data_IF_243801002038
#
_entry.id   IF_243801002038
#
_cell.length_a   1.000
_cell.length_b   1.000
_cell.length_c   1.000
_cell.angle_alpha   90.00
_cell.angle_beta   90.00
_cell.angle_gamma   90.00
#
_symmetry.space_group_name_H-M   'P 1'
#
loop_
_entity.id
_entity.type
_entity.pdbx_description
1 polymer ?
#
# COMPACT_ATOMS: atom_id res chain seq x y z
N UNK A 1 34.98 -3.24 12.38
CA UNK A 1 33.54 -3.13 11.37
C UNK A 1 33.99 -1.86 10.72
N UNK A 2 33.43 -1.62 9.61
CA UNK A 2 34.29 -0.17 8.57
C UNK A 2 33.67 0.55 9.08
N UNK A 3 34.30 2.02 9.31
CA UNK A 3 33.68 3.41 9.40
C UNK A 3 32.64 3.08 8.63
N UNK A 4 31.27 3.69 9.04
CA UNK A 4 29.71 4.27 8.20
C UNK A 4 30.78 5.01 7.34
N UNK A 5 30.35 5.15 5.85
CA UNK A 5 30.48 5.87 4.86
C UNK A 5 29.38 6.94 4.64
N UNK A 6 28.30 6.91 5.42
CA UNK A 6 26.58 7.80 5.39
C UNK A 6 25.83 7.50 5.83
N UNK A 7 24.47 8.25 5.55
CA UNK A 7 23.24 7.53 5.43
C UNK A 7 22.17 7.48 4.63
N UNK A 8 21.61 6.50 4.94
CA UNK A 8 20.77 6.26 3.69
C UNK A 8 18.88 6.00 3.99
N UNK A 9 18.00 6.34 3.74
CA UNK A 9 16.69 5.97 3.78
C UNK A 9 16.01 6.12 2.75
N UNK A 10 15.52 4.87 2.69
CA UNK A 10 14.31 5.07 1.45
C UNK A 10 13.03 4.64 2.02
N UNK A 11 12.14 5.61 1.29
CA UNK A 11 11.15 6.07 1.97
C UNK A 11 9.97 6.05 0.80
N UNK A 12 9.03 4.96 1.10
CA UNK A 12 7.64 4.12 -0.14
C UNK A 12 6.88 4.74 0.61
N UNK A 13 5.93 5.68 -0.17
CA UNK A 13 4.80 5.60 0.04
C UNK A 13 3.25 5.18 -0.72
N UNK A 14 2.83 4.39 -0.09
CA UNK A 14 1.54 3.93 -0.56
C UNK A 14 0.48 4.29 0.05
N UNK A 15 -0.30 4.33 -1.48
CA UNK A 15 -1.73 5.14 -1.29
C UNK A 15 -2.58 4.53 -2.09
N UNK A 16 -3.64 4.23 -2.11
CA UNK A 16 -4.85 4.79 -2.94
C UNK A 16 -6.15 5.25 -1.83
N UNK A 17 -6.97 5.95 -2.74
CA UNK A 17 -8.10 6.57 -2.36
C UNK A 17 -9.08 5.60 -2.11
N UNK A 18 -10.52 5.40 -1.43
CA UNK A 18 -11.41 4.45 -0.97
C UNK A 18 -11.80 4.12 -2.65
N UNK A 19 -11.68 3.08 -2.91
CA UNK A 19 -11.98 2.40 -3.81
C UNK A 19 -13.07 1.20 -3.93
N UNK A 20 -12.17 0.27 -2.63
CA UNK A 20 -13.50 -0.72 -2.56
C UNK A 20 -15.03 -0.45 -2.27
N UNK A 21 -15.94 -1.15 -2.54
CA UNK A 21 -17.42 -0.88 -2.73
C UNK A 21 -17.85 0.01 -4.04
N UNK A 22 -17.17 0.63 -5.00
CA UNK A 22 -17.27 1.83 -5.85
C UNK A 22 -17.98 0.76 -7.09
N UNK A 23 -17.21 0.63 -7.90
CA UNK A 23 -17.27 -0.07 -9.10
C UNK A 23 -15.95 -1.09 -9.82
N UNK A 24 -16.12 -2.01 -9.96
CA UNK A 24 -15.01 -3.24 -10.55
C UNK A 24 -14.23 -2.74 -10.76
N UNK A 25 -14.09 -1.65 -11.78
CA UNK A 25 -12.89 -1.13 -12.37
C UNK A 25 -11.76 -0.46 -11.38
N UNK A 26 -12.66 0.55 -10.75
CA UNK A 26 -11.82 1.11 -9.44
C UNK A 26 -11.44 0.27 -8.21
N UNK A 27 -11.80 -0.99 -8.09
CA UNK A 27 -11.61 -2.29 -7.06
C UNK A 27 -10.25 -2.59 -8.01
N UNK A 28 -10.10 -2.86 -8.82
CA UNK A 28 -8.96 -3.40 -9.76
C UNK A 28 -7.39 -2.62 -9.78
N UNK A 29 -7.92 -1.42 -9.52
CA UNK A 29 -6.47 -0.95 -9.02
C UNK A 29 -5.75 -1.05 -7.62
N UNK A 30 -7.22 -1.67 -6.50
CA UNK A 30 -6.25 -2.17 -5.27
C UNK A 30 -5.79 -3.51 -5.51
N UNK A 31 -6.12 -4.34 -6.06
CA UNK A 31 -5.87 -5.37 -6.16
C UNK A 31 -4.51 -5.20 -7.21
N UNK A 32 -4.49 -4.51 -8.54
CA UNK A 32 -3.22 -4.37 -9.27
C UNK A 32 -2.14 -4.21 -8.07
N UNK A 33 -2.30 -3.14 -7.49
CA UNK A 33 -1.32 -2.67 -6.52
C UNK A 33 -1.35 -3.75 -5.34
N UNK A 34 -1.76 -4.87 -5.06
CA UNK A 34 -1.39 -5.43 -3.99
C UNK A 34 -0.79 -6.45 -4.46
N UNK A 35 -0.83 -6.72 -5.84
CA UNK A 35 -0.29 -8.02 -6.42
C UNK A 35 0.96 -7.94 -7.55
N UNK A 36 1.05 -6.11 -7.83
CA UNK A 36 2.36 -6.07 -8.42
C UNK A 36 3.25 -5.01 -7.71
N UNK A 37 2.61 -4.45 -6.40
CA UNK A 37 3.20 -3.85 -5.65
C UNK A 37 3.71 -4.32 -4.02
N UNK A 38 2.38 -4.32 -3.67
CA UNK A 38 2.83 -4.74 -1.89
C UNK A 38 3.31 -6.03 -1.66
N UNK A 39 2.39 -7.24 -2.22
CA UNK A 39 2.75 -8.35 -1.99
C UNK A 39 4.65 -8.41 -2.26
N UNK A 40 4.91 -8.40 -3.76
CA UNK A 40 6.46 -8.50 -4.32
C UNK A 40 7.27 -7.54 -3.30
N UNK A 41 7.17 -6.66 -2.86
CA UNK A 41 7.99 -5.69 -1.55
C UNK A 41 8.14 -6.54 -0.47
N UNK A 42 6.81 -6.64 0.43
CA UNK A 42 6.80 -7.83 1.63
C UNK A 42 7.44 -9.01 1.09
N UNK A 43 7.40 -9.86 -0.33
CA UNK A 43 8.40 -10.84 -0.71
C UNK A 43 9.67 -10.76 -0.05
N UNK A 44 10.16 -9.45 -0.88
CA UNK A 44 11.35 -9.25 -0.63
C UNK A 44 12.10 -9.24 0.96
N UNK A 45 11.47 -7.76 1.58
CA UNK A 45 11.46 -7.48 2.80
C UNK A 45 11.09 -8.94 3.82
N UNK A 46 10.71 -9.73 3.86
CA UNK A 46 10.56 -11.19 3.88
C UNK A 46 11.22 -12.21 3.63
N UNK A 47 12.36 -12.23 2.69
CA UNK A 47 13.21 -12.93 2.56
C UNK A 47 14.60 -12.48 3.10
N UNK A 48 14.64 -11.46 2.79
CA UNK A 48 16.16 -10.61 3.45
C UNK A 48 16.14 -10.93 4.85
N UNK A 49 15.11 -10.84 5.90
CA UNK A 49 14.54 -10.80 7.45
C UNK A 49 14.83 -12.12 7.48
N UNK A 50 14.43 -13.18 6.89
CA UNK A 50 14.51 -14.51 7.09
C UNK A 50 15.83 -14.72 7.13
N UNK A 51 16.92 -14.09 5.96
CA UNK A 51 18.23 -14.36 5.89
C UNK A 51 19.29 -13.49 7.17
N UNK A 52 18.48 -12.59 8.38
CA UNK A 52 18.76 -12.15 9.73
C UNK A 52 19.28 -10.89 8.65
N UNK A 53 18.99 -10.27 7.87
CA UNK A 53 19.22 -8.66 7.06
C UNK A 53 17.89 -8.13 7.07
N UNK A 54 18.22 -6.98 8.53
CA UNK A 54 17.46 -5.73 7.97
C UNK A 54 17.31 -4.57 6.93
N UNK A 55 16.50 -5.26 6.21
CA UNK A 55 16.88 -3.90 5.05
C UNK A 55 16.21 -2.35 5.69
N UNK A 56 16.26 -2.21 6.90
CA UNK A 56 15.66 -0.77 7.12
C UNK A 56 14.97 0.19 6.24
N UNK A 57 14.11 -0.42 4.99
CA UNK A 57 13.23 0.23 4.67
C UNK A 57 11.73 1.03 5.33
N UNK A 58 11.31 2.38 5.10
CA UNK A 58 10.48 2.89 6.03
C UNK A 58 9.11 2.80 4.71
N UNK A 59 7.73 2.51 5.23
CA UNK A 59 6.88 2.46 4.22
C UNK A 59 5.66 3.35 4.76
N UNK A 60 5.70 4.08 4.44
CA UNK A 60 4.32 5.19 4.84
C UNK A 60 2.59 4.33 3.80
N UNK A 61 1.56 4.22 5.20
CA UNK A 61 0.68 3.45 4.65
C UNK A 61 -0.90 4.78 5.29
N UNK A 62 -1.12 5.01 4.06
CA UNK A 62 -2.51 5.74 4.37
C UNK A 62 -3.56 4.92 5.27
N UNK A 63 -4.16 5.73 5.75
CA UNK A 63 -5.52 5.31 6.77
C UNK A 63 -6.04 4.77 6.16
N UNK A 64 -6.98 5.30 5.09
CA UNK A 64 -7.76 4.52 3.71
C UNK A 64 -6.88 3.31 3.40
N UNK A 65 -5.84 3.09 2.82
CA UNK A 65 -5.59 2.01 2.33
C UNK A 65 -5.59 0.78 3.23
N UNK A 66 -5.39 0.86 4.68
CA UNK A 66 -4.76 0.49 5.31
C UNK A 66 -6.64 -0.33 6.04
N UNK A 67 -7.71 0.47 6.22
CA UNK A 67 -8.79 0.30 6.69
C UNK A 67 -9.90 -0.47 5.15
N UNK A 68 -9.03 -0.25 3.71
CA UNK A 68 -9.30 -1.15 2.84
C UNK A 68 -9.07 -2.63 2.98
N UNK A 69 -7.31 -2.78 2.92
CA UNK A 69 -6.80 -4.07 3.35
C UNK A 69 -7.48 -5.01 4.67
N UNK A 70 -8.26 -4.08 5.39
CA UNK A 70 -8.72 -4.59 6.30
C UNK A 70 -10.45 -5.19 6.56
N UNK A 71 -10.62 -4.65 5.32
CA UNK A 71 -11.81 -5.45 5.01
C UNK A 71 -11.73 -6.41 4.82
N UNK A 72 -13.33 -7.36 5.53
CA UNK A 72 -13.45 -8.92 4.94
C UNK A 72 -14.02 -9.28 4.14
N UNK A 73 -14.55 -8.41 2.96
CA UNK A 73 -14.43 -8.64 1.50
C UNK A 73 -13.33 -8.45 1.04
N UNK A 74 -11.84 -7.70 1.24
CA UNK A 74 -10.98 -7.32 0.31
C UNK A 74 -10.15 -8.91 -0.35
N UNK A 75 -9.44 -10.07 0.92
CA UNK A 75 -8.78 -10.77 0.99
C UNK A 75 -9.84 -11.91 0.16
N UNK A 76 -10.92 -12.22 -0.02
CA UNK A 76 -11.36 -13.16 -0.64
C UNK A 76 -11.73 -12.65 -2.38
N UNK A 77 -12.22 -10.92 -2.51
CA UNK A 77 -11.85 -10.64 -4.13
C UNK A 77 -10.84 -10.26 -4.50
N UNK A 78 -9.67 -10.35 -3.60
CA UNK A 78 -8.44 -10.00 -3.97
C UNK A 78 -7.89 -11.47 -4.66
N UNK A 79 -8.14 -12.46 -4.01
CA UNK A 79 -7.85 -14.43 -4.73
C UNK A 79 -8.73 -14.16 -5.68
N UNK A 80 -9.63 -13.94 -6.00
CA UNK A 80 -11.04 -14.42 -7.29
C UNK A 80 -10.13 -13.41 -8.24
N UNK A 81 -10.06 -12.18 -8.04
CA UNK A 81 -9.03 -11.60 -9.17
C UNK A 81 -7.64 -11.83 -9.74
N UNK A 82 -6.66 -12.20 -8.59
CA UNK A 82 -5.47 -12.90 -9.38
C UNK A 82 -5.74 -14.16 -9.30
N UNK A 83 -6.80 -15.22 -9.25
CA UNK A 83 -7.36 -16.36 -10.00
C UNK A 83 -7.63 -16.22 -11.32
N UNK A 84 -8.47 -15.18 -11.71
CA UNK A 84 -8.95 -14.69 -12.88
C UNK A 84 -7.75 -14.14 -14.37
N UNK A 85 -6.53 -13.62 -12.94
CA UNK A 85 -5.38 -13.24 -13.97
C UNK A 85 -4.67 -14.21 -14.36
N UNK A 86 -4.79 -15.47 -13.84
CA UNK A 86 -3.65 -16.85 -13.77
C UNK A 86 -4.38 -17.50 -14.81
N UNK A 87 -5.54 -17.20 -14.78
CA UNK A 87 -6.58 -18.08 -16.02
C UNK A 87 -6.52 -17.74 -16.98
N UNK A 88 -6.61 -15.97 -17.24
CA UNK A 88 -6.44 -15.11 -18.28
C UNK A 88 -5.32 -15.37 -18.94
N UNK A 89 -3.83 -15.14 -18.28
CA UNK A 89 -2.48 -15.68 -18.46
C UNK A 89 -2.19 -17.06 -19.37
N UNK A 90 -2.78 -18.05 -18.60
CA UNK A 90 -2.78 -19.45 -18.94
C UNK A 90 -3.78 -19.89 -20.62
N UNK A 91 -4.27 -19.49 -20.31
CA UNK A 91 -4.81 -19.15 -22.19
C UNK A 91 -4.36 -18.38 -22.85
N UNK A 92 -4.22 -17.37 -22.64
CA UNK A 92 -3.27 -16.80 -23.83
C UNK A 92 -1.72 -17.16 -23.83
N UNK A 93 -1.02 -17.75 -23.02
CA UNK A 93 -0.04 -19.02 -23.08
C UNK A 93 -0.23 -20.44 -24.31
N UNK A 94 -1.44 -20.63 -23.47
CA UNK A 94 -2.14 -21.56 -24.83
C UNK A 94 -2.48 -20.95 -26.45
N UNK A 95 -2.76 -20.28 -26.48
CA UNK A 95 -3.26 -19.17 -27.71
C UNK A 95 -1.93 -18.77 -28.32
N UNK A 96 -1.11 -18.74 -27.90
CA UNK A 96 0.11 -18.02 -28.52
C UNK A 96 1.37 -19.29 -28.91
N UNK A 97 0.88 -20.49 -27.85
CA UNK A 97 2.05 -22.10 -28.24
C UNK A 97 1.08 -22.52 -29.61
N UNK A 98 -0.29 -22.37 -29.92
CA UNK A 98 -0.60 -23.02 -31.52
C UNK A 98 -0.69 -22.08 -32.41
N UNK A 99 0.25 -20.99 -32.53
CA UNK A 99 0.35 -19.92 -33.31
C UNK A 99 1.97 -20.01 -33.34
N UNK A 100 2.58 -20.67 -32.98
CA UNK A 100 3.95 -20.84 -33.04
C UNK A 100 4.79 -19.94 -32.26
N UNK A 101 4.36 -18.75 -31.39
CA UNK A 101 4.58 -17.71 -31.42
C UNK A 101 5.20 -17.69 -29.79
N UNK A 102 6.23 -18.33 -29.77
CA UNK A 102 7.01 -18.53 -29.01
C UNK A 102 7.71 -17.69 -27.71
N UNK A 103 7.68 -17.06 -28.19
CA UNK A 103 8.26 -15.37 -27.01
C UNK A 103 7.12 -15.01 -26.52
N UNK A 104 5.62 -14.78 -27.21
CA UNK A 104 4.87 -14.30 -26.57
C UNK A 104 3.99 -15.17 -25.48
N UNK A 105 4.12 -16.91 -25.94
CA UNK A 105 3.39 -17.93 -25.19
C UNK A 105 4.49 -17.95 -24.29
N UNK A 106 6.09 -17.47 -24.18
CA UNK A 106 6.39 -17.32 -22.94
C UNK A 106 6.39 -16.34 -22.13
N UNK A 107 6.10 -15.40 -22.60
CA UNK A 107 5.99 -13.95 -21.91
C UNK A 107 4.35 -14.31 -20.86
N UNK A 108 3.55 -14.47 -21.52
CA UNK A 108 2.28 -15.15 -20.61
C UNK A 108 2.56 -16.40 -19.86
N UNK A 109 3.51 -17.36 -20.27
CA UNK A 109 3.23 -18.27 -19.15
C UNK A 109 4.17 -17.86 -17.87
N UNK A 110 5.06 -16.44 -18.10
CA UNK A 110 5.58 -16.00 -16.78
C UNK A 110 4.96 -15.13 -15.94
N UNK A 111 3.66 -14.69 -16.43
CA UNK A 111 2.59 -13.34 -16.26
C UNK A 111 1.75 -14.77 -15.01
N UNK A 112 1.50 -15.90 -16.26
CA UNK A 112 0.52 -17.16 -15.02
C UNK A 112 1.43 -17.45 -13.61
N UNK A 113 2.69 -17.53 -14.02
CA UNK A 113 3.42 -18.33 -12.68
C UNK A 113 3.96 -16.75 -11.47
N UNK A 114 3.68 -15.68 -12.00
CA UNK A 114 3.99 -14.58 -11.09
C UNK A 114 2.65 -14.64 -10.49
N UNK A 115 1.10 -14.37 -11.00
CA UNK A 115 0.10 -14.37 -10.23
C UNK A 115 0.02 -15.52 -9.24
N UNK A 116 0.55 -16.72 -9.55
CA UNK A 116 0.21 -18.21 -8.87
C UNK A 116 0.95 -18.44 -7.78
N UNK A 117 2.50 -17.25 -7.71
CA UNK A 117 3.28 -16.99 -6.49
C UNK A 117 2.73 -16.09 -5.61
N UNK A 118 2.34 -15.27 -6.33
CA UNK A 118 1.60 -13.84 -5.57
C UNK A 118 0.82 -14.68 -4.83
N UNK A 119 -0.52 -15.21 -5.13
CA UNK A 119 -1.53 -15.94 -4.25
C UNK A 119 -0.67 -16.85 -3.44
N UNK A 120 -0.15 -17.33 -3.88
CA UNK A 120 0.38 -18.78 -3.31
C UNK A 120 0.90 -18.07 -1.82
N UNK A 121 1.74 -16.85 -1.90
CA UNK A 121 2.91 -15.93 -0.86
C UNK A 121 1.50 -15.41 0.19
N UNK A 122 0.76 -14.78 -0.25
CA UNK A 122 -0.33 -13.87 -0.18
C UNK A 122 -1.19 -15.10 1.06
N UNK A 123 -1.81 -16.32 0.56
CA UNK A 123 -2.52 -17.20 1.48
C UNK A 123 -1.59 -18.22 1.98
N UNK A 124 -0.64 -18.56 2.07
CA UNK A 124 0.14 -19.28 2.39
C UNK A 124 0.99 -18.98 3.81
N UNK A 125 1.71 -18.02 3.13
CA UNK A 125 2.80 -17.34 4.01
C UNK A 125 2.22 -16.08 5.00
N UNK A 126 1.33 -15.48 4.15
CA UNK A 126 0.86 -14.33 5.15
C UNK A 126 -0.46 -14.60 5.91
N UNK A 127 -0.57 -16.09 5.47
CA UNK A 127 -2.20 -16.21 6.06
C UNK A 127 -3.32 -15.23 5.75
N UNK A 128 -3.18 -14.55 4.58
CA UNK A 128 -4.53 -13.59 3.74
C UNK A 128 -4.25 -12.57 4.62
N UNK A 129 -3.55 -12.37 5.81
CA UNK A 129 -3.10 -11.01 6.50
C UNK A 129 -2.02 -10.48 6.93
N UNK A 130 -1.91 -9.31 5.31
CA UNK A 130 -0.67 -8.27 4.91
C UNK A 130 -0.73 -7.34 6.36
N UNK A 131 -1.71 -6.67 7.04
CA UNK A 131 -1.60 -6.14 7.65
C UNK A 131 -0.82 -6.51 9.28
N UNK A 132 -1.57 -8.04 8.82
CA UNK A 132 -0.62 -8.58 10.42
C UNK A 132 0.84 -8.89 9.77
N UNK A 133 1.00 -9.36 8.94
CA UNK A 133 2.76 -9.45 7.81
C UNK A 133 3.33 -7.80 8.44
N UNK A 134 2.89 -6.18 7.97
CA UNK A 134 3.73 -5.51 8.11
C UNK A 134 4.05 -5.11 9.93
N UNK A 135 3.00 -5.91 10.85
CA UNK A 135 2.96 -5.44 11.91
C UNK A 135 4.11 -6.71 12.32
N UNK A 136 4.18 -7.66 12.22
CA UNK A 136 5.41 -8.63 12.48
C UNK A 136 6.94 -8.13 11.72
N UNK A 137 6.95 -7.40 10.49
CA UNK A 137 8.10 -6.88 10.37
C UNK A 137 8.57 -5.97 11.05
N UNK A 138 7.83 -4.87 11.13
CA UNK A 138 8.26 -3.33 11.82
C UNK A 138 8.26 -3.78 13.45
N UNK A 139 7.49 -5.00 14.29
CA UNK A 139 8.44 -5.73 15.70
C UNK A 139 9.40 -6.17 15.47
N UNK A 140 9.74 -6.81 14.36
CA UNK A 140 11.37 -7.36 14.03
C UNK A 140 12.50 -6.36 13.15
N UNK A 141 11.92 -4.55 13.56
CA UNK A 141 12.74 -3.90 13.09
C UNK A 141 13.24 -4.05 11.37
N UNK A 142 12.39 -4.63 10.81
CA UNK A 142 12.93 -5.19 9.65
C UNK A 142 12.54 -4.04 8.23
N UNK A 143 11.28 -3.52 8.65
CA UNK A 143 10.39 -2.18 8.18
C UNK A 143 10.45 -1.37 9.30
N UNK A 144 10.09 0.42 9.03
CA UNK A 144 9.46 1.22 9.46
C UNK A 144 8.15 1.71 8.96
N UNK A 145 7.25 1.96 9.80
CA UNK A 145 6.30 1.77 9.16
C UNK A 145 5.55 3.37 9.93
N UNK A 146 4.95 4.16 8.57
CA UNK A 146 4.48 5.77 8.72
C UNK A 146 2.99 5.66 8.54
N UNK A 147 2.27 6.89 9.26
CA UNK A 147 0.72 6.90 9.09
C UNK A 147 0.91 8.34 8.32
N UNK A 148 -0.24 8.19 7.61
CA UNK A 148 -0.53 9.83 7.32
C UNK A 148 -1.76 10.23 7.29
N UNK A 149 -2.41 11.20 6.80
CA UNK A 149 -3.80 12.05 7.00
C UNK A 149 -5.18 11.25 6.80
N UNK A 150 -6.39 10.98 7.43
CA UNK A 150 -6.86 9.70 7.28
C UNK A 150 -7.46 9.24 5.55
N UNK A 151 -7.75 10.36 4.65
CA UNK A 151 -8.09 9.73 3.88
C UNK A 151 -6.73 10.82 2.94
N UNK A 152 -5.34 10.61 3.35
CA UNK A 152 -4.69 11.86 2.42
C UNK A 152 -5.02 13.34 1.35
N UNK A 153 -5.87 13.60 2.52
CA UNK A 153 -6.43 15.09 2.03
C UNK A 153 -5.03 15.98 1.92
N UNK A 154 -5.14 17.07 1.11
CA UNK A 154 -4.45 18.01 0.84
C UNK A 154 -4.27 19.02 2.09
N UNK A 155 -3.69 18.61 3.03
CA UNK A 155 -3.78 19.68 4.39
C UNK A 155 -3.81 20.90 3.94
N UNK A 156 -2.72 21.57 3.74
CA UNK A 156 -2.73 23.02 3.10
C UNK A 156 -4.30 23.89 3.12
N UNK A 157 -4.61 23.08 1.83
CA UNK A 157 -5.64 23.75 1.20
C UNK A 157 -7.45 23.61 1.89
N UNK A 158 -7.13 22.55 3.24
CA UNK A 158 -8.26 22.51 4.29
C UNK A 158 -8.52 23.87 5.06
N UNK A 159 -9.24 24.68 4.72
CA UNK A 159 -9.81 25.82 4.87
C UNK A 159 -10.34 26.08 6.48
N UNK A 160 -10.56 24.20 7.82
CA UNK A 160 -10.85 24.88 8.98
C UNK A 160 -9.58 23.93 9.43
N UNK A 161 -8.78 24.56 10.86
CA UNK A 161 -8.13 24.40 11.54
C UNK A 161 -8.92 22.38 12.09
N UNK A 162 -9.97 22.67 12.36
CA UNK A 162 -10.28 21.34 12.69
C UNK A 162 -11.06 20.34 11.80
N UNK A 163 -10.32 20.38 10.56
CA UNK A 163 -10.76 19.81 9.44
C UNK A 163 -9.05 19.26 9.15
N UNK A 164 -7.93 19.76 9.64
CA UNK A 164 -6.55 19.30 9.42
C UNK A 164 -6.63 18.38 10.47
N UNK A 165 -7.06 19.20 11.62
CA UNK A 165 -6.84 18.28 12.94
C UNK A 165 -7.54 17.05 12.85
N UNK A 166 -8.54 16.45 12.64
CA UNK A 166 -9.85 15.71 12.22
C UNK A 166 -8.72 14.69 11.60
N UNK A 167 -7.99 14.93 10.08
CA UNK A 167 -6.99 14.21 9.14
C UNK A 167 -6.33 13.44 9.89
N UNK A 168 -5.50 14.20 11.00
CA UNK A 168 -4.31 13.55 11.56
C UNK A 168 -4.69 12.71 12.67
N UNK A 169 -5.11 12.98 13.49
CA UNK A 169 -5.99 12.32 14.67
C UNK A 169 -6.42 11.44 13.92
N UNK A 170 -7.56 11.01 13.01
CA UNK A 170 -8.41 10.15 12.68
C UNK A 170 -6.43 8.94 12.22
N UNK A 171 -6.08 9.89 11.34
CA UNK A 171 -4.94 8.62 11.17
C UNK A 171 -4.30 8.36 11.92
N UNK A 172 -3.89 8.77 12.96
CA UNK A 172 -3.18 8.40 13.88
C UNK A 172 -4.02 7.46 14.53
N UNK A 173 -5.13 7.46 14.64
CA UNK A 173 -6.00 6.47 15.78
C UNK A 173 -6.03 5.10 15.01
N UNK A 174 -6.26 5.21 13.15
CA UNK A 174 -5.99 4.30 12.36
C UNK A 174 -5.08 3.25 12.28
N UNK A 175 -3.68 3.82 12.41
CA UNK A 175 -2.20 3.09 12.85
C UNK A 175 -2.54 2.25 14.01
N UNK A 176 -3.05 2.95 14.69
CA UNK A 176 -2.88 2.66 16.03
C UNK A 176 -3.51 1.63 16.72
N UNK A 177 -4.69 1.61 15.72
CA UNK A 177 -5.90 0.46 15.66
C UNK A 177 -5.26 -0.85 14.58
N UNK A 178 -4.66 -0.71 13.52
CA UNK A 178 -4.12 -1.58 12.79
C UNK A 178 -2.62 -2.03 13.36
N UNK A 179 -1.61 -1.65 13.87
CA UNK A 179 -0.23 -1.54 14.27
C UNK A 179 -0.05 -1.85 15.96
N UNK A 180 -1.27 -1.74 17.11
CA UNK A 180 -1.34 -1.85 18.41
C UNK A 180 -0.10 -0.74 19.17
N UNK A 181 0.63 -0.15 18.42
CA UNK A 181 1.50 1.19 18.67
C UNK A 181 1.36 2.63 17.96
N UNK A 182 2.05 3.42 18.36
CA UNK A 182 2.26 4.64 18.21
C UNK A 182 2.75 5.29 17.03
N UNK A 183 2.31 5.45 16.24
CA UNK A 183 3.13 5.90 15.05
C UNK A 183 3.96 7.06 15.22
N UNK A 184 5.39 6.64 15.00
CA UNK A 184 7.07 7.93 14.93
C UNK A 184 6.77 8.90 14.38
N UNK A 185 6.21 8.36 12.67
CA UNK A 185 6.62 9.02 11.84
C UNK A 185 5.55 9.20 10.88
N UNK A 186 5.39 10.86 9.76
CA UNK A 186 3.80 10.97 9.19
C UNK A 186 4.82 11.69 8.10
N UNK A 187 4.20 10.59 7.24
CA UNK A 187 3.80 11.28 5.74
C UNK A 187 2.70 12.34 5.44
N UNK A 188 2.85 13.57 4.93
CA UNK A 188 2.22 14.34 4.99
C UNK A 188 1.66 14.28 3.14
N UNK A 189 0.37 14.42 3.20
CA UNK A 189 -0.24 14.42 1.48
C UNK A 189 0.30 14.82 0.47
N UNK A 190 1.49 14.27 -0.55
CA UNK A 190 1.52 15.45 -1.28
C UNK A 190 2.75 16.08 -1.15
N UNK A 191 3.63 15.86 -0.30
CA UNK A 191 4.63 16.42 1.19
C UNK A 191 4.32 18.07 1.68
N UNK A 192 2.74 18.36 1.21
CA UNK A 192 2.00 19.90 1.17
C UNK A 192 2.33 19.85 2.53
N UNK A 193 2.79 21.29 2.56
CA UNK A 193 3.06 22.35 3.69
C UNK A 193 2.47 23.38 3.45
N UNK A 194 2.69 24.11 5.12
CA UNK A 194 1.84 25.34 5.45
C UNK A 194 2.64 25.77 6.42
N UNK A 195 3.56 26.63 6.64
CA UNK A 195 3.81 27.27 8.23
C UNK A 195 2.95 28.25 8.40
N UNK A 196 2.99 28.60 9.68
CA UNK A 196 2.10 29.62 10.67
C UNK A 196 2.27 30.75 9.07
N UNK A 197 1.21 31.73 9.46
CA UNK A 197 0.61 32.99 8.48
C UNK A 197 -0.22 33.21 7.95
N UNK A 198 -0.64 34.18 7.57
CA UNK A 198 -1.65 34.43 7.14
C UNK A 198 -1.61 33.97 5.72
N UNK A 199 -3.08 32.82 5.36
CA UNK A 199 -3.62 32.17 4.15
C UNK A 199 -4.93 32.54 3.60
N UNK A 200 -4.51 32.59 1.98
CA UNK A 200 -5.76 33.10 1.32
C UNK A 200 -6.90 31.33 0.90
N UNK A 201 -7.53 31.61 1.18
CA UNK A 201 -8.61 30.00 1.02
C UNK A 201 -8.77 30.14 -0.54
N UNK A 202 -8.49 28.88 -1.43
CA UNK A 202 -9.09 29.07 -2.79
C UNK A 202 -10.34 29.21 -3.49
N UNK A 203 -10.88 29.52 -2.65
CA UNK A 203 -12.67 29.91 -2.85
C UNK A 203 -13.25 30.85 -2.20
N UNK A 204 -12.41 31.67 -2.17
CA UNK A 204 -12.89 33.82 -1.03
C UNK A 204 -12.67 33.56 0.02
N UNK A 205 -13.39 34.59 0.84
CA UNK A 205 -13.42 34.51 2.17
C UNK A 205 -14.02 33.94 2.84
N UNK A 206 -13.62 33.32 3.53
CA UNK A 206 -14.56 31.78 4.01
C UNK A 206 -15.51 32.90 5.19
N UNK A 207 -16.84 32.77 4.22
CA UNK A 207 -18.00 33.53 5.11
C UNK A 207 -18.44 32.30 6.25
N UNK A 208 -18.36 32.89 7.34
CA UNK A 208 -19.12 32.11 8.70
C UNK A 208 -19.61 30.72 8.20
N UNK A 209 -19.01 29.64 8.30
CA UNK A 209 -20.03 28.49 8.35
C UNK A 209 -20.52 28.61 9.61
N UNK A 210 -21.69 28.11 9.47
CA UNK A 210 -22.54 28.25 10.96
C UNK A 210 -21.99 27.60 11.98
#
# INVERSE_FOLDING_TARGET
MAEPIGAFALVLHSHLPYVLTHNRLEEEWLFEAVAESYLPLLQVVTQLSARNLSPKVTIGLTPVLLDQLADPRFAPEFIAYVEQKVHAASEDQRFFTRRDDGHLARLAGLWAEFYRRTVAFFVGDLSSDMIGALRRLQKQEAVELLTSAATHAYLPLLALESSVRAQIEIGTASYRRHFGVQPRGFWLPECAYRPAGQWSPPFGDLVELP
#
